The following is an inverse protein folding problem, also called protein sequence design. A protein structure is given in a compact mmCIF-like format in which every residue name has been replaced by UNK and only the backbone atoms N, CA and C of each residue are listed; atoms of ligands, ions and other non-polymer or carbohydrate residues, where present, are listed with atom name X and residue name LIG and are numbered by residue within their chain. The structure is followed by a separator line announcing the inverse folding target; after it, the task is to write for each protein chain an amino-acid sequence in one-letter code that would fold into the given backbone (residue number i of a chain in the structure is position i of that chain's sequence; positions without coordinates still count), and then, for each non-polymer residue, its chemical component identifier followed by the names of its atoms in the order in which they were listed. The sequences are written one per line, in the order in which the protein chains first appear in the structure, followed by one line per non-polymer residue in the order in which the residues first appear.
data_IF_311977281286
#
_entry.id   IF_311977281286
#
_cell.length_a   1.000
_cell.length_b   1.000
_cell.length_c   1.000
_cell.angle_alpha   90.00
_cell.angle_beta   90.00
_cell.angle_gamma   90.00
#
_symmetry.space_group_name_H-M   'P 1'
#
loop_
_entity.id
_entity.type
_entity.pdbx_description
1 polymer ?
#
# COMPACT_ATOMS: atom_id res chain seq x y z
N UNK A 1 -17.24 -1.19 -14.94
CA UNK A 1 -17.68 -2.08 -16.62
C UNK A 1 -18.95 -3.22 -16.58
N UNK A 2 -18.87 -4.31 -16.22
CA UNK A 2 -19.37 -5.27 -16.23
C UNK A 2 -20.91 -5.39 -15.75
N UNK A 3 -20.54 -4.46 -14.95
CA UNK A 3 -21.94 -3.98 -14.04
C UNK A 3 -22.57 -2.48 -14.84
N UNK A 4 -21.65 -2.13 -15.23
CA UNK A 4 -22.09 -0.85 -15.81
C UNK A 4 -22.53 -0.77 -17.61
N UNK A 5 -22.22 -1.59 -18.35
CA UNK A 5 -22.85 -2.25 -19.67
C UNK A 5 -23.66 -3.42 -19.84
N UNK A 6 -23.45 -4.12 -18.88
CA UNK A 6 -24.14 -5.43 -18.91
C UNK A 6 -23.19 -6.35 -20.15
N UNK A 7 -21.99 -6.05 -20.52
CA UNK A 7 -21.35 -6.47 -21.49
C UNK A 7 -19.85 -7.19 -20.76
N UNK A 8 -19.16 -8.28 -21.16
CA UNK A 8 -18.08 -8.52 -20.83
C UNK A 8 -17.25 -7.74 -21.53
N UNK A 9 -16.52 -7.20 -20.21
CA UNK A 9 -14.98 -5.87 -20.45
C UNK A 9 -14.59 -6.09 -21.63
N UNK A 10 -14.05 -7.69 -22.14
CA UNK A 10 -13.35 -8.18 -23.97
C UNK A 10 -14.08 -8.02 -24.54
N UNK A 11 -15.69 -7.61 -24.90
CA UNK A 11 -16.53 -7.23 -25.72
C UNK A 11 -16.43 -5.77 -26.41
N UNK A 12 -16.45 -5.11 -25.25
CA UNK A 12 -16.64 -3.46 -25.08
C UNK A 12 -15.45 -2.92 -26.24
N UNK A 13 -16.34 -1.95 -27.00
CA UNK A 13 -15.89 -1.80 -27.73
C UNK A 13 -14.73 -0.27 -27.20
N UNK A 14 -13.35 -0.23 -27.88
CA UNK A 14 -12.45 0.65 -27.20
C UNK A 14 -13.36 2.36 -27.15
N UNK A 15 -14.02 2.84 -27.98
CA UNK A 15 -14.72 3.65 -27.59
C UNK A 15 -15.27 3.64 -26.47
N UNK A 16 -16.31 2.80 -26.06
CA UNK A 16 -17.15 3.00 -24.56
C UNK A 16 -16.13 2.75 -23.87
N UNK A 17 -14.94 2.13 -23.64
CA UNK A 17 -13.89 2.44 -22.55
C UNK A 17 -13.29 3.38 -22.43
N UNK A 18 -13.16 4.12 -23.59
CA UNK A 18 -12.74 5.55 -23.24
C UNK A 18 -13.96 6.09 -22.61
N UNK A 19 -15.09 6.29 -22.92
CA UNK A 19 -15.99 7.07 -22.76
C UNK A 19 -16.39 6.57 -20.81
N UNK A 20 -16.15 5.74 -20.78
CA UNK A 20 -16.67 4.95 -19.15
C UNK A 20 -15.00 5.74 -18.42
N UNK A 21 -14.10 6.08 -18.50
CA UNK A 21 -12.77 6.21 -18.55
C UNK A 21 -12.90 7.92 -18.35
N UNK A 22 -13.52 8.44 -19.06
CA UNK A 22 -13.80 9.59 -18.59
C UNK A 22 -15.16 9.99 -18.24
N UNK A 23 -16.27 9.41 -18.11
CA UNK A 23 -17.25 9.43 -16.94
C UNK A 23 -16.74 9.18 -15.45
N UNK A 24 -15.84 8.16 -15.03
CA UNK A 24 -15.24 7.90 -13.97
C UNK A 24 -14.59 8.87 -13.71
N UNK A 25 -13.62 9.77 -14.53
CA UNK A 25 -12.72 10.88 -14.18
C UNK A 25 -13.88 12.01 -13.85
N UNK A 26 -14.80 12.45 -14.49
CA UNK A 26 -16.00 13.02 -13.77
C UNK A 26 -16.39 13.56 -13.14
N UNK A 27 -16.90 12.39 -12.56
CA UNK A 27 -17.60 11.50 -10.94
C UNK A 27 -17.16 11.85 -9.61
N UNK A 28 -15.58 11.36 -9.95
CA UNK A 28 -14.34 11.67 -8.53
C UNK A 28 -13.95 12.85 -8.53
N UNK A 29 -14.94 13.29 -7.29
CA UNK A 29 -14.73 14.82 -6.67
C UNK A 29 -13.26 14.93 -5.55
N UNK A 30 -12.63 13.64 -5.42
CA UNK A 30 -11.57 13.45 -5.03
C UNK A 30 -10.69 12.50 -6.32
N UNK A 31 -9.82 12.09 -6.98
CA UNK A 31 -9.12 11.26 -7.94
C UNK A 31 -8.68 10.39 -6.82
N UNK A 32 -9.22 9.32 -6.22
CA UNK A 32 -8.18 8.32 -5.55
C UNK A 32 -7.62 7.76 -6.82
N UNK A 33 -6.22 8.24 -7.22
CA UNK A 33 -5.59 8.18 -8.17
C UNK A 33 -5.50 6.67 -8.22
N UNK A 34 -5.06 6.06 -7.01
CA UNK A 34 -5.28 4.46 -6.52
C UNK A 34 -6.41 4.07 -7.45
N UNK A 35 -7.95 4.60 -7.49
CA UNK A 35 -8.74 3.40 -8.08
C UNK A 35 -8.86 3.53 -9.36
N UNK A 36 -8.90 4.80 -10.24
CA UNK A 36 -8.37 5.07 -11.21
C UNK A 36 -7.60 4.23 -11.95
N UNK A 37 -6.13 3.98 -11.45
CA UNK A 37 -4.90 3.73 -11.85
C UNK A 37 -5.15 2.24 -12.03
N UNK A 38 -5.97 1.19 -10.58
CA UNK A 38 -6.39 0.34 -10.71
C UNK A 38 -7.19 -0.51 -11.80
N UNK A 39 -7.95 0.55 -12.12
CA UNK A 39 -9.08 0.24 -13.03
C UNK A 39 -8.68 0.06 -14.46
N UNK A 40 -7.87 0.98 -15.12
CA UNK A 40 -6.76 1.15 -16.67
C UNK A 40 -5.51 -0.03 -16.33
N UNK A 41 -4.96 -0.68 -15.27
CA UNK A 41 -3.79 -1.41 -15.23
C UNK A 41 -4.83 -2.46 -15.01
N UNK A 42 -5.38 -2.96 -14.74
CA UNK A 42 -6.67 -4.10 -14.75
C UNK A 42 -7.44 -4.83 -15.50
N UNK A 43 -7.77 -2.98 -16.53
CA UNK A 43 -8.54 -3.45 -18.44
C UNK A 43 -7.25 -3.87 -19.14
N UNK A 44 -5.95 -3.18 -19.17
CA UNK A 44 -4.33 -3.52 -19.50
C UNK A 44 -4.37 -4.88 -19.38
N UNK A 45 -4.17 -5.34 -17.99
CA UNK A 45 -4.12 -7.11 -17.67
C UNK A 45 -4.93 -7.92 -18.60
N UNK A 46 -5.97 -7.68 -18.23
CA UNK A 46 -7.31 -8.44 -19.02
C UNK A 46 -7.35 -8.62 -20.63
N UNK A 47 -7.34 -7.21 -21.49
CA UNK A 47 -7.21 -7.12 -22.76
C UNK A 47 -5.19 -7.83 -23.02
N UNK A 48 -4.08 -8.24 -22.29
CA UNK A 48 -3.04 -8.43 -22.94
C UNK A 48 -3.64 -9.95 -22.71
N UNK A 49 -4.11 -10.54 -21.20
CA UNK A 49 -4.47 -12.09 -21.66
C UNK A 49 -5.41 -12.47 -22.23
N UNK A 50 -5.91 -11.81 -23.38
CA UNK A 50 -6.98 -12.01 -24.35
C UNK A 50 -6.15 -12.09 -25.79
N UNK A 51 -4.74 -11.03 -25.84
CA UNK A 51 -4.15 -11.13 -27.16
C UNK A 51 -4.36 -9.93 -27.68
N UNK A 52 -5.81 -8.74 -26.75
CA UNK A 52 -6.08 -7.56 -27.42
C UNK A 52 -5.32 -6.73 -27.88
N UNK A 53 -5.19 -5.45 -28.56
CA UNK A 53 -4.58 -4.76 -28.63
C UNK A 53 -5.39 -3.52 -27.46
N UNK A 54 -4.25 -3.02 -26.90
CA UNK A 54 -4.61 -2.13 -25.23
C UNK A 54 -4.20 -0.67 -25.74
N UNK A 55 -3.52 -0.31 -26.57
CA UNK A 55 -3.08 0.64 -27.37
C UNK A 55 -3.59 2.65 -27.11
N UNK A 56 -5.08 2.26 -26.82
CA UNK A 56 -6.19 3.26 -26.72
C UNK A 56 -5.98 3.74 -25.12
N UNK A 57 -5.49 2.87 -24.10
CA UNK A 57 -5.81 3.06 -22.84
C UNK A 57 -4.37 3.57 -21.92
N UNK A 58 -4.43 4.68 -22.39
CA UNK A 58 -3.44 5.74 -21.84
C UNK A 58 -4.00 6.42 -20.22
N UNK A 59 -2.93 6.65 -19.10
CA UNK A 59 -3.00 7.17 -18.45
C UNK A 59 -3.00 8.84 -17.98
N UNK A 60 -3.44 9.35 -18.34
CA UNK A 60 -3.55 11.13 -18.01
C UNK A 60 -2.49 11.35 -17.25
N UNK A 61 -1.11 12.03 -17.36
CA UNK A 61 -0.24 12.82 -16.46
C UNK A 61 -1.01 13.61 -15.33
N UNK A 62 -1.25 12.97 -14.39
CA UNK A 62 -1.72 13.96 -13.25
C UNK A 62 -0.98 14.01 -12.65
N UNK A 63 -0.92 15.24 -11.94
CA UNK A 63 0.27 16.03 -10.79
C UNK A 63 -0.53 15.27 -9.10
N UNK A 64 0.75 14.58 -9.15
CA UNK A 64 1.13 13.98 -7.70
C UNK A 64 1.10 15.19 -6.50
N UNK A 65 -0.13 15.48 -5.82
CA UNK A 65 0.34 16.26 -4.76
C UNK A 65 0.66 15.39 -3.66
N UNK A 66 2.20 15.86 -3.48
CA UNK A 66 2.97 15.49 -2.65
C UNK A 66 2.91 15.82 -0.98
N UNK A 67 1.91 15.47 -0.53
CA UNK A 67 1.34 15.75 1.30
C UNK A 67 3.29 15.33 1.91
N UNK A 68 3.78 16.29 2.50
CA UNK A 68 4.38 16.04 3.29
C UNK A 68 4.10 14.92 4.41
N UNK A 69 5.19 14.03 4.51
CA UNK A 69 4.66 13.26 5.61
C UNK A 69 5.11 13.59 7.14
N UNK A 70 3.21 13.40 7.68
CA UNK A 70 3.82 14.34 9.31
C UNK A 70 4.30 13.27 9.80
N UNK A 71 5.40 13.68 10.38
CA UNK A 71 6.31 13.05 11.35
C UNK A 71 5.69 13.24 12.45
N UNK A 72 5.53 12.34 13.77
CA UNK A 72 5.26 12.76 14.93
C UNK A 72 6.27 12.64 15.62
N UNK A 73 6.36 13.54 16.66
CA UNK A 73 7.44 13.81 18.05
C UNK A 73 7.49 13.25 18.43
N UNK A 74 8.79 12.75 19.56
CA UNK A 74 9.32 12.43 20.59
C UNK A 74 8.39 12.37 21.40
N UNK A 75 7.97 13.32 21.87
CA UNK A 75 6.53 13.31 22.73
C UNK A 75 5.57 12.67 22.54
N UNK A 76 4.82 13.05 21.57
CA UNK A 76 3.41 12.51 21.07
C UNK A 76 3.73 10.86 20.75
N UNK A 77 4.60 10.13 20.58
CA UNK A 77 4.86 8.88 20.67
C UNK A 77 4.95 8.25 22.13
N UNK A 78 5.50 9.41 22.89
CA UNK A 78 5.57 9.07 24.07
C UNK A 78 3.96 8.57 25.18
N UNK A 79 3.77 9.81 24.73
CA UNK A 79 1.41 10.04 24.99
C UNK A 79 1.32 8.39 24.39
N UNK A 80 1.16 8.07 23.40
CA UNK A 80 0.58 6.96 22.76
C UNK A 80 1.33 5.89 23.12
N UNK A 81 2.65 5.58 23.64
CA UNK A 81 2.87 4.57 24.75
C UNK A 81 2.01 4.37 25.77
N UNK A 82 1.69 5.40 26.68
CA UNK A 82 1.72 5.86 27.93
C UNK A 82 0.03 5.12 27.77
N UNK A 83 -0.80 5.62 26.49
CA UNK A 83 -2.36 5.60 26.26
C UNK A 83 -2.25 4.23 26.02
N UNK A 84 -1.65 3.56 25.82
CA UNK A 84 -1.82 1.99 25.28
C UNK A 84 -1.80 0.94 26.48
N UNK A 85 -2.86 0.67 27.13
CA UNK A 85 -3.34 -0.36 28.13
C UNK A 85 -2.52 -1.58 27.79
N UNK A 86 -2.89 -2.26 27.00
CA UNK A 86 -2.37 -3.19 26.21
C UNK A 86 -0.76 -3.56 25.72
N UNK A 87 0.34 -3.96 26.67
CA UNK A 87 1.37 -4.93 26.40
C UNK A 87 1.81 -4.81 24.70
N UNK A 88 0.61 -5.66 23.96
CA UNK A 88 0.95 -5.72 22.55
C UNK A 88 1.03 -4.79 21.67
N UNK A 89 0.16 -3.32 22.22
CA UNK A 89 0.25 -1.84 21.28
C UNK A 89 1.56 -1.48 21.75
N UNK A 90 2.58 -1.67 23.31
CA UNK A 90 3.44 -0.74 23.53
C UNK A 90 4.45 -1.47 22.50
N UNK A 91 4.93 -2.75 22.71
CA UNK A 91 5.71 -3.05 22.01
C UNK A 91 5.53 -2.94 20.16
N UNK A 92 3.77 -3.41 19.97
CA UNK A 92 4.24 -2.56 18.21
C UNK A 92 4.46 -1.52 17.94
N UNK A 93 4.09 -0.11 18.51
CA UNK A 93 4.52 0.99 18.65
C UNK A 93 6.18 1.43 18.47
N UNK A 94 6.40 0.54 20.05
CA UNK A 94 8.02 0.04 20.04
C UNK A 94 8.67 -0.36 19.05
N UNK A 95 8.56 -1.11 18.41
CA UNK A 95 9.14 -1.78 16.94
C UNK A 95 8.92 -0.99 15.53
N UNK A 96 7.71 -0.21 15.28
CA UNK A 96 7.64 0.20 14.42
C UNK A 96 8.36 1.40 14.70
N UNK A 97 8.27 2.44 15.00
CA UNK A 97 9.09 3.51 15.77
C UNK A 97 10.35 3.33 15.68
N UNK A 98 10.98 2.64 16.69
CA UNK A 98 12.62 2.60 16.98
C UNK A 98 13.10 1.23 15.67
N UNK A 99 12.39 0.78 15.06
CA UNK A 99 13.41 -0.14 13.63
C UNK A 99 12.66 0.11 12.24
N UNK A 100 11.27 1.14 12.57
CA UNK A 100 10.88 1.54 11.05
C UNK A 100 10.25 0.42 10.37
N UNK A 101 9.78 -0.27 11.16
CA UNK A 101 9.60 -1.84 10.62
C UNK A 101 7.70 -1.35 9.87
N UNK A 102 7.56 -1.64 9.21
CA UNK A 102 6.14 -1.82 8.25
C UNK A 102 5.11 -2.49 8.44
N UNK A 103 3.72 -2.69 8.90
CA UNK A 103 2.74 -2.85 9.77
C UNK A 103 2.95 -4.73 9.46
N UNK A 104 3.00 -4.94 7.81
CA UNK A 104 2.95 -6.16 7.50
C UNK A 104 4.20 -6.88 8.15
N UNK A 105 5.52 -6.59 8.48
CA UNK A 105 6.82 -7.09 9.19
C UNK A 105 6.18 -7.20 10.78
N UNK A 106 5.89 -6.67 11.24
CA UNK A 106 5.67 -6.04 12.79
C UNK A 106 5.04 -7.27 13.00
N UNK A 107 3.89 -7.53 12.52
CA UNK A 107 2.54 -9.09 12.61
C UNK A 107 3.32 -10.11 12.01
N UNK A 108 4.34 -10.17 11.29
CA UNK A 108 4.67 -11.44 10.69
C UNK A 108 6.24 -11.76 11.81
N UNK A 109 6.15 -10.95 12.62
CA UNK A 109 7.59 -11.68 13.46
C UNK A 109 7.04 -12.82 14.54
N UNK A 110 8.24 -13.20 14.34
CA UNK A 110 8.39 -14.84 15.40
C UNK A 110 9.58 -14.27 16.27
N UNK A 111 9.43 -15.20 17.56
CA UNK A 111 10.18 -15.27 18.51
C UNK A 111 11.48 -15.60 18.44
N UNK A 112 11.80 -16.32 16.84
CA UNK A 112 13.04 -16.98 16.32
C UNK A 112 13.97 -16.03 15.85
N UNK A 113 13.02 -14.81 15.80
CA UNK A 113 13.88 -14.01 14.58
C UNK A 113 14.58 -12.24 16.07
N UNK A 114 14.02 -12.69 17.23
CA UNK A 114 14.73 -11.93 18.17
C UNK A 114 15.80 -12.40 19.08
N UNK A 115 17.15 -12.16 18.19
CA UNK A 115 17.92 -12.02 19.67
C UNK A 115 18.29 -11.29 20.63
N UNK A 116 17.92 -11.65 21.94
CA UNK A 116 18.29 -10.77 23.05
C UNK A 116 19.45 -10.53 23.45
N UNK A 117 20.20 -11.56 22.96
CA UNK A 117 21.48 -11.44 23.41
C UNK A 117 22.56 -10.41 22.60
N UNK A 118 22.34 -10.41 21.45
CA UNK A 118 22.45 -8.87 21.05
C UNK A 118 21.46 -7.85 20.59
N UNK A 119 20.45 -8.05 21.18
CA UNK A 119 19.17 -7.27 21.10
C UNK A 119 18.99 -6.66 19.60
N UNK A 120 19.12 -7.50 18.55
CA UNK A 120 18.63 -7.43 17.08
C UNK A 120 17.59 -8.62 16.95
N UNK A 121 16.95 -8.00 15.73
CA UNK A 121 15.54 -8.20 15.10
C UNK A 121 15.90 -8.54 14.11
N UNK A 122 16.14 -9.57 13.43
CA UNK A 122 16.24 -10.75 11.87
C UNK A 122 14.89 -10.71 11.14
N UNK A 123 14.72 -9.58 10.10
CA UNK A 123 13.81 -9.59 9.78
C UNK A 123 13.99 -10.64 8.29
N UNK A 124 13.13 -11.02 7.73
CA UNK A 124 12.91 -12.15 6.73
C UNK A 124 12.23 -11.34 5.74
N UNK A 125 12.33 -10.53 4.80
CA UNK A 125 11.27 -9.91 4.33
C UNK A 125 10.87 -11.02 3.02
N UNK A 126 9.56 -11.14 2.42
CA UNK A 126 9.07 -11.90 1.76
C UNK A 126 9.50 -11.94 0.49
N UNK A 127 10.77 -10.92 -0.09
CA UNK A 127 11.57 -10.97 -1.25
C UNK A 127 12.89 -11.57 -1.15
N UNK A 128 13.07 -12.71 0.09
CA UNK A 128 14.72 -12.94 0.22
C UNK A 128 15.65 -12.07 0.34
N UNK A 129 15.11 -11.01 1.21
CA UNK A 129 16.25 -9.91 1.67
C UNK A 129 15.93 -9.54 2.85
N UNK A 130 17.57 -10.51 3.65
CA UNK A 130 17.13 -10.88 5.16
C UNK A 130 18.13 -9.07 5.40
N UNK A 131 17.09 -8.76 6.22
CA UNK A 131 17.51 -7.15 6.59
C UNK A 131 17.93 -7.69 7.71
N UNK A 132 18.84 -7.28 8.33
CA UNK A 132 19.11 -7.35 10.56
C UNK A 132 18.82 -5.90 10.74
N UNK A 133 17.92 -5.58 11.78
CA UNK A 133 17.59 -4.28 12.32
C UNK A 133 18.12 -4.41 13.82
N UNK A 134 18.74 -3.56 14.13
CA UNK A 134 19.16 -3.12 15.45
C UNK A 134 17.61 -2.53 16.43
N UNK A 135 17.97 -3.63 17.64
CA UNK A 135 16.57 -3.14 18.71
C UNK A 135 17.02 -2.23 19.42
N UNK A 136 16.97 -0.74 19.01
CA UNK A 136 16.66 0.13 19.79
C UNK A 136 15.81 0.51 20.97
N UNK A 137 16.06 -0.72 21.66
CA UNK A 137 14.58 -1.14 22.65
C UNK A 137 15.68 -0.02 23.85
N UNK A 138 15.16 1.23 23.79
CA UNK A 138 15.39 1.79 25.39
C UNK A 138 14.12 1.91 26.08
N UNK A 139 13.51 1.18 26.37
CA UNK A 139 12.37 1.32 27.62
C UNK A 139 12.71 0.69 28.88
#
# INVERSE_FOLDING_TARGET
MALHFGILPTELHPEQVKDYLFELQQRSLSPSQSYFKHTVYGLRFLLKTENLPYDYLHLPSIPKEKKLPVVLSREEIWKMLQSAELLKHRVLIGLIYGCGLRCMEVRNIELKHLDFDRKQLHIVQSKGKKIDMFLYLII
#
